data_IF_373357097999
#
_entry.id   IF_373357097999
#
_cell.length_a   1.000
_cell.length_b   1.000
_cell.length_c   1.000
_cell.angle_alpha   90.00
_cell.angle_beta   90.00
_cell.angle_gamma   90.00
#
_symmetry.space_group_name_H-M   'P 1'
#
loop_
_entity.id
_entity.type
_entity.pdbx_description
1 polymer ?
#
# COMPACT_ATOMS: atom_id res chain seq x y z
N UNK A 1 -40.63 -23.46 -20.68
CA UNK A 1 -40.81 -22.15 -21.75
C UNK A 1 -41.25 -21.01 -21.10
N UNK A 2 -40.24 -20.14 -20.27
CA UNK A 2 -40.80 -18.64 -19.94
C UNK A 2 -39.54 -17.97 -20.30
N UNK A 3 -39.92 -17.13 -21.08
CA UNK A 3 -39.22 -15.75 -22.11
C UNK A 3 -38.92 -14.97 -20.82
N UNK A 4 -37.39 -14.47 -20.52
CA UNK A 4 -36.89 -13.35 -19.72
C UNK A 4 -36.83 -12.56 -20.94
N UNK A 5 -37.19 -11.30 -21.03
CA UNK A 5 -37.73 -10.57 -21.54
C UNK A 5 -36.36 -8.77 -20.70
N UNK A 6 -35.25 -8.50 -21.67
CA UNK A 6 -34.72 -7.52 -21.56
C UNK A 6 -34.70 -6.30 -21.05
N UNK A 7 -34.95 -5.27 -20.29
CA UNK A 7 -35.26 -4.23 -20.27
C UNK A 7 -33.68 -3.03 -20.23
N UNK A 8 -33.12 -2.68 -21.37
CA UNK A 8 -32.41 -1.81 -21.37
C UNK A 8 -32.78 -0.43 -21.01
N UNK A 9 -32.70 0.45 -20.14
CA UNK A 9 -33.17 1.83 -19.80
C UNK A 9 -31.91 3.04 -19.68
N UNK A 10 -31.55 3.76 -20.99
CA UNK A 10 -30.62 4.00 -20.97
C UNK A 10 -31.34 5.27 -20.66
N UNK A 11 -30.31 6.08 -19.90
CA UNK A 11 -30.55 7.49 -19.33
C UNK A 11 -29.82 8.71 -19.74
N UNK A 12 -30.24 9.46 -20.67
CA UNK A 12 -29.14 10.27 -21.15
C UNK A 12 -29.43 11.55 -20.15
N UNK A 13 -28.15 11.58 -19.48
CA UNK A 13 -28.47 13.43 -19.30
C UNK A 13 -26.92 14.30 -19.63
N UNK A 14 -27.16 15.69 -21.03
CA UNK A 14 -26.24 16.19 -21.07
C UNK A 14 -26.38 17.02 -20.56
N UNK A 15 -25.10 17.61 -19.85
CA UNK A 15 -25.02 18.90 -19.17
C UNK A 15 -23.67 19.51 -20.32
N UNK A 16 -23.55 20.24 -20.87
CA UNK A 16 -22.84 20.88 -21.75
C UNK A 16 -21.59 21.75 -20.90
N UNK A 17 -20.06 21.29 -21.06
CA UNK A 17 -19.39 21.85 -20.21
C UNK A 17 -18.45 22.64 -21.97
N UNK A 18 -18.09 23.98 -21.12
CA UNK A 18 -17.30 24.66 -22.84
C UNK A 18 -15.89 24.11 -22.82
N UNK A 19 -15.55 23.96 -24.04
CA UNK A 19 -14.25 23.83 -24.81
C UNK A 19 -13.33 24.85 -24.15
N UNK A 20 -12.32 24.60 -23.60
CA UNK A 20 -10.79 25.29 -23.36
C UNK A 20 -9.41 24.88 -24.42
N UNK A 21 -9.31 25.27 -25.41
CA UNK A 21 -8.42 24.77 -26.37
C UNK A 21 -6.87 25.89 -25.30
N UNK A 22 -5.81 24.45 -25.30
CA UNK A 22 -4.63 25.27 -24.86
C UNK A 22 -4.02 25.73 -25.95
N UNK A 23 -3.27 26.89 -26.06
CA UNK A 23 -3.33 27.36 -27.53
C UNK A 23 -1.50 27.11 -27.73
N UNK A 24 -0.89 26.42 -28.87
CA UNK A 24 0.16 25.86 -29.39
C UNK A 24 1.43 26.70 -29.32
N UNK A 25 2.05 27.20 -27.88
CA UNK A 25 3.24 28.42 -28.20
C UNK A 25 4.17 27.34 -27.64
N UNK A 26 4.04 26.42 -27.02
CA UNK A 26 5.56 26.22 -26.21
C UNK A 26 6.46 25.25 -26.25
N UNK A 27 5.87 24.10 -27.67
CA UNK A 27 6.93 23.37 -28.38
C UNK A 27 7.80 23.74 -29.19
N UNK A 28 7.87 24.98 -29.25
CA UNK A 28 8.99 25.65 -30.20
C UNK A 28 10.25 26.35 -29.72
N UNK A 29 10.35 26.81 -28.76
CA UNK A 29 11.82 27.06 -27.31
C UNK A 29 12.75 25.65 -27.52
N UNK A 30 12.14 24.82 -27.13
CA UNK A 30 12.96 23.42 -26.67
C UNK A 30 13.95 22.96 -27.91
N UNK A 31 13.81 23.07 -28.88
CA UNK A 31 13.85 22.70 -30.32
C UNK A 31 15.40 23.76 -30.96
N UNK A 32 15.44 25.05 -30.58
CA UNK A 32 16.23 25.86 -30.85
C UNK A 32 17.72 25.60 -30.32
N UNK A 33 17.30 25.52 -28.98
CA UNK A 33 18.50 25.49 -28.07
C UNK A 33 19.94 23.71 -28.26
N UNK A 34 19.32 22.94 -29.09
CA UNK A 34 20.25 21.51 -29.07
C UNK A 34 20.78 21.65 -30.50
N UNK A 35 19.94 22.72 -31.60
CA UNK A 35 21.14 22.89 -32.69
C UNK A 35 22.64 23.74 -32.91
N UNK A 36 22.47 24.67 -31.44
CA UNK A 36 22.91 25.79 -31.79
C UNK A 36 25.12 25.10 -30.93
N UNK A 37 24.92 24.12 -30.24
CA UNK A 37 26.29 23.59 -29.63
C UNK A 37 27.08 22.57 -30.50
N UNK A 38 26.56 22.04 -31.64
CA UNK A 38 27.32 21.08 -32.14
C UNK A 38 27.95 21.68 -33.52
N UNK A 39 27.98 22.76 -33.75
CA UNK A 39 28.25 23.64 -35.22
C UNK A 39 29.76 24.20 -35.02
N UNK A 40 30.08 24.65 -33.72
CA UNK A 40 31.17 25.47 -33.36
C UNK A 40 32.36 23.99 -33.18
N UNK A 41 32.45 23.17 -33.10
CA UNK A 41 33.57 22.24 -32.52
C UNK A 41 33.85 21.45 -34.08
N UNK A 42 33.21 21.45 -35.12
CA UNK A 42 33.93 20.83 -35.98
C UNK A 42 35.12 21.62 -37.08
N UNK A 43 34.61 22.98 -37.08
CA UNK A 43 35.32 24.00 -37.89
C UNK A 43 36.95 24.56 -37.58
N UNK A 44 37.98 23.22 -36.69
CA UNK A 44 38.93 24.10 -36.20
C UNK A 44 40.09 22.31 -36.26
N UNK A 45 39.85 21.49 -36.58
CA UNK A 45 40.86 20.40 -37.06
C UNK A 45 40.91 20.23 -38.99
N UNK A 46 41.77 21.09 -39.39
CA UNK A 46 42.56 20.71 -40.75
C UNK A 46 43.09 21.73 -40.61
N UNK A 47 44.68 21.12 -40.49
CA UNK A 47 45.86 21.29 -41.19
C UNK A 47 47.16 22.32 -40.28
N UNK A 48 47.93 20.99 -40.42
CA UNK A 48 49.70 21.21 -40.31
C UNK A 48 49.79 20.78 -38.59
N UNK A 49 50.56 19.92 -38.51
CA UNK A 49 51.54 19.59 -37.41
C UNK A 49 52.15 18.36 -37.69
N UNK A 50 53.25 17.96 -38.50
CA UNK A 50 54.37 16.97 -38.25
C UNK A 50 55.17 17.24 -36.93
N UNK A 51 55.86 16.48 -36.60
CA UNK A 51 56.73 16.26 -35.94
C UNK A 51 56.38 16.32 -33.89
N UNK A 52 56.17 15.73 -33.13
CA UNK A 52 56.36 15.49 -32.16
C UNK A 52 55.89 14.44 -31.34
N UNK A 53 56.59 13.40 -31.02
CA UNK A 53 55.79 12.18 -30.03
C UNK A 53 55.69 12.42 -28.79
N UNK A 54 56.65 13.32 -28.18
CA UNK A 54 56.55 13.48 -26.46
C UNK A 54 55.67 14.52 -26.32
N UNK A 55 55.10 15.36 -27.14
CA UNK A 55 53.93 16.66 -26.81
C UNK A 55 52.36 15.42 -26.50
N UNK A 56 51.88 14.49 -27.04
CA UNK A 56 50.78 13.58 -26.77
C UNK A 56 50.65 13.13 -25.75
N UNK A 57 51.62 12.95 -24.79
CA UNK A 57 51.57 12.20 -23.22
C UNK A 57 51.40 12.95 -22.11
N UNK A 58 51.79 14.46 -22.63
CA UNK A 58 51.41 15.18 -21.75
C UNK A 58 50.04 15.87 -21.81
N UNK A 59 49.24 15.77 -22.91
CA UNK A 59 47.94 16.23 -22.64
C UNK A 59 46.84 15.43 -22.67
N UNK A 60 47.23 14.18 -22.43
CA UNK A 60 46.23 12.96 -22.36
C UNK A 60 46.23 12.87 -20.82
N UNK A 61 47.32 12.89 -19.89
CA UNK A 61 47.56 13.06 -18.23
C UNK A 61 46.45 13.95 -18.02
N UNK A 62 46.72 15.18 -18.20
CA UNK A 62 45.60 16.55 -17.65
C UNK A 62 44.14 15.68 -17.78
N UNK A 63 43.45 15.44 -18.92
CA UNK A 63 42.05 15.29 -18.89
C UNK A 63 42.14 14.17 -17.67
N UNK A 64 41.99 13.63 -17.76
CA UNK A 64 42.21 12.37 -16.96
C UNK A 64 41.73 12.64 -15.66
N UNK A 65 42.94 13.32 -15.14
CA UNK A 65 42.31 13.86 -13.67
C UNK A 65 41.58 15.21 -13.09
N UNK A 66 41.21 15.53 -14.47
CA UNK A 66 39.90 16.84 -14.34
C UNK A 66 38.61 15.74 -14.55
N UNK A 67 38.16 14.67 -14.74
CA UNK A 67 37.45 13.83 -14.91
C UNK A 67 37.03 12.88 -13.53
N UNK A 68 38.51 12.64 -13.06
CA UNK A 68 37.95 12.00 -11.66
C UNK A 68 37.65 12.87 -10.88
N UNK A 69 37.73 14.15 -10.38
CA UNK A 69 37.33 14.99 -9.56
C UNK A 69 35.93 15.02 -9.57
N UNK A 70 35.35 14.96 -10.62
CA UNK A 70 33.91 15.69 -10.66
C UNK A 70 32.40 14.46 -10.36
N UNK A 71 33.69 13.33 -9.90
CA UNK A 71 32.93 11.98 -9.65
C UNK A 71 32.68 11.37 -8.09
N UNK A 72 33.26 12.64 -7.45
CA UNK A 72 33.13 12.15 -5.98
C UNK A 72 32.66 13.88 -5.28
N UNK A 73 31.67 13.86 -4.92
CA UNK A 73 30.44 14.97 -4.67
C UNK A 73 29.06 14.61 -4.73
N UNK A 74 28.41 13.55 -5.05
CA UNK A 74 26.83 13.70 -4.49
C UNK A 74 26.83 12.38 -3.25
N UNK A 75 27.60 12.74 -2.23
CA UNK A 75 27.23 11.85 -0.48
C UNK A 75 25.97 13.18 -0.89
N UNK A 76 24.29 12.58 -1.30
CA UNK A 76 23.49 12.90 -1.11
C UNK A 76 22.93 13.18 0.76
N UNK A 77 23.62 14.46 1.39
CA UNK A 77 23.58 14.03 2.79
C UNK A 77 22.03 14.06 2.74
N UNK A 78 21.86 12.58 3.09
CA UNK A 78 20.48 12.43 3.97
C UNK A 78 20.09 13.25 4.54
N UNK A 79 19.59 14.84 3.83
CA UNK A 79 18.41 15.46 4.91
C UNK A 79 17.82 14.67 5.85
N UNK A 80 18.66 14.96 7.08
CA UNK A 80 17.97 14.70 8.55
C UNK A 80 16.37 15.11 8.74
N UNK A 81 15.73 14.00 8.12
CA UNK A 81 14.23 14.37 8.51
C UNK A 81 13.95 15.19 9.78
N UNK A 82 13.37 16.46 9.82
CA UNK A 82 12.97 17.22 11.26
C UNK A 82 11.82 17.10 11.76
N UNK A 83 11.35 15.90 10.95
CA UNK A 83 9.15 15.30 11.49
C UNK A 83 9.61 14.77 12.44
N UNK A 84 8.72 15.22 13.90
CA UNK A 84 8.13 14.90 14.50
C UNK A 84 7.13 13.58 14.85
N UNK A 85 8.06 12.67 14.48
CA UNK A 85 6.85 11.41 14.46
C UNK A 85 6.40 10.90 15.71
N UNK A 86 6.45 11.62 16.93
CA UNK A 86 5.78 11.55 17.92
C UNK A 86 4.58 12.44 17.97
N UNK A 87 4.42 13.83 17.08
CA UNK A 87 3.59 14.42 17.33
C UNK A 87 2.39 14.16 16.38
N UNK A 88 3.15 13.69 14.88
CA UNK A 88 2.32 13.25 14.18
C UNK A 88 1.50 11.67 13.93
N UNK A 89 2.37 10.61 15.05
CA UNK A 89 1.38 9.46 15.52
C UNK A 89 0.43 9.98 16.59
N UNK A 90 0.64 11.47 17.58
CA UNK A 90 -0.24 11.35 18.35
C UNK A 90 -1.29 11.86 17.74
N UNK A 91 -1.59 12.76 16.82
CA UNK A 91 -2.85 13.48 16.02
C UNK A 91 -3.28 12.59 15.06
N UNK A 92 -2.42 11.35 14.61
CA UNK A 92 -3.49 10.21 14.17
C UNK A 92 -3.99 9.88 15.34
N UNK A 93 -3.33 9.30 16.79
CA UNK A 93 -4.45 8.21 17.57
C UNK A 93 -5.58 9.47 18.23
N UNK A 94 -5.32 10.69 18.05
CA UNK A 94 -6.62 11.75 18.66
C UNK A 94 -7.51 11.70 17.70
N UNK A 95 -7.18 11.53 16.27
CA UNK A 95 -7.94 11.32 15.33
C UNK A 95 -8.53 10.04 15.31
N UNK A 96 -8.26 9.23 15.62
CA UNK A 96 -9.10 7.55 15.86
C UNK A 96 -9.76 7.39 17.54
N UNK A 97 -9.36 8.43 18.32
CA UNK A 97 -10.21 8.32 19.57
C UNK A 97 -11.47 9.02 19.26
N UNK A 98 -11.18 10.35 18.32
CA UNK A 98 -12.50 11.36 18.00
C UNK A 98 -13.51 10.34 17.20
N UNK A 99 -13.02 9.66 16.46
CA UNK A 99 -13.55 9.09 15.45
C UNK A 99 -13.10 7.40 15.64
N UNK A 100 -13.86 6.55 16.34
CA UNK A 100 -12.87 5.01 16.53
C UNK A 100 -13.04 4.45 15.30
N UNK A 101 -14.42 4.58 14.03
CA UNK A 101 -14.48 3.58 13.14
C UNK A 101 -13.72 4.25 12.14
N UNK A 102 -12.83 5.19 12.12
CA UNK A 102 -11.86 5.46 11.06
C UNK A 102 -10.57 4.52 11.58
N UNK A 103 -10.28 4.02 12.86
CA UNK A 103 -8.76 3.48 12.80
C UNK A 103 -8.81 2.30 11.87
N UNK A 104 -9.84 1.21 11.91
CA UNK A 104 -9.99 -0.07 10.85
C UNK A 104 -9.78 0.47 9.77
N UNK A 105 -9.91 1.29 9.05
CA UNK A 105 -9.86 2.34 7.51
C UNK A 105 -8.44 2.19 7.06
N UNK A 106 -7.81 3.48 8.29
CA UNK A 106 -6.30 3.26 8.65
C UNK A 106 -5.76 2.60 8.31
N UNK A 107 -5.93 1.38 9.30
CA UNK A 107 -5.00 -0.42 9.03
C UNK A 107 -5.03 -0.52 7.73
N UNK A 108 -6.23 -0.35 7.10
CA UNK A 108 -6.73 -1.17 5.68
C UNK A 108 -5.77 -0.10 4.85
N UNK A 109 -6.04 1.39 4.65
CA UNK A 109 -4.66 2.19 4.06
C UNK A 109 -3.52 1.83 4.29
N UNK A 110 -2.87 1.40 5.11
CA UNK A 110 -1.37 0.87 5.72
C UNK A 110 -1.17 -0.32 4.72
N UNK A 111 -2.24 -1.03 5.16
CA UNK A 111 -1.89 -2.75 4.71
C UNK A 111 -2.05 -2.29 2.92
N UNK A 112 -3.21 -1.80 2.28
CA UNK A 112 -3.07 -1.36 0.84
C UNK A 112 -1.61 -0.80 0.34
N UNK A 113 -1.46 0.08 0.87
CA UNK A 113 -0.29 1.02 0.46
C UNK A 113 1.23 -0.23 0.51
N UNK A 114 0.94 -1.37 1.28
CA UNK A 114 2.18 -1.66 1.77
C UNK A 114 2.23 -3.22 0.75
N UNK A 115 1.12 -3.81 0.50
CA UNK A 115 0.56 -5.12 -0.04
C UNK A 115 0.97 -5.39 -1.44
N UNK A 116 1.47 -4.14 -2.06
CA UNK A 116 1.56 -4.15 -2.91
C UNK A 116 2.53 -4.93 -3.53
N UNK A 117 3.65 -5.29 -2.90
CA UNK A 117 4.94 -5.32 -2.80
C UNK A 117 4.89 -6.46 -3.67
N UNK A 118 5.96 -6.91 -4.63
CA UNK A 118 6.30 -8.31 -4.99
C UNK A 118 8.74 -8.18 -5.47
N UNK A 119 8.57 -9.37 -4.59
CA UNK A 119 9.78 -9.44 -3.97
C UNK A 119 10.42 -10.14 -5.54
N UNK A 120 9.98 -10.58 -6.50
CA UNK A 120 10.83 -11.21 -7.69
C UNK A 120 11.24 -10.09 -8.56
N UNK A 121 10.35 -8.96 -8.84
CA UNK A 121 10.63 -7.64 -9.67
C UNK A 121 11.10 -6.60 -8.77
N UNK A 122 10.33 -5.95 -7.39
CA UNK A 122 11.13 -5.33 -6.48
C UNK A 122 10.26 -4.23 -7.07
N UNK A 123 9.23 -4.49 -6.89
CA UNK A 123 8.47 -3.21 -7.32
C UNK A 123 7.40 -3.43 -6.30
N UNK A 124 6.56 -1.97 -6.44
CA UNK A 124 5.76 -2.11 -5.18
C UNK A 124 5.63 -1.70 -3.71
N UNK A 125 4.86 -1.88 -2.53
CA UNK A 125 5.41 -2.07 -1.07
C UNK A 125 4.97 -0.48 -0.75
N UNK A 126 5.24 -0.55 0.73
CA UNK A 126 5.23 0.67 1.74
C UNK A 126 6.20 1.95 1.16
N UNK A 127 6.80 1.93 0.10
CA UNK A 127 8.10 2.91 0.05
C UNK A 127 7.75 4.12 -0.64
N UNK A 128 6.42 4.05 -1.34
CA UNK A 128 6.39 4.77 -1.99
C UNK A 128 5.18 5.84 -2.33
N UNK A 129 4.60 5.38 -1.32
CA UNK A 129 3.39 6.81 -1.52
C UNK A 129 2.24 6.39 -2.48
N UNK A 130 2.20 5.10 -2.77
CA UNK A 130 1.69 5.64 -4.50
C UNK A 130 -0.18 5.31 -4.34
N UNK A 131 -0.39 4.76 -3.78
CA UNK A 131 -2.00 4.90 -3.41
C UNK A 131 -2.94 6.25 -3.32
N UNK A 132 -2.08 7.12 -3.16
CA UNK A 132 -2.57 8.60 -3.43
C UNK A 132 -3.01 9.01 -4.59
N UNK A 133 -2.59 8.28 -5.56
CA UNK A 133 -2.72 8.83 -7.29
C UNK A 133 -3.95 7.68 -7.54
N UNK A 134 -4.60 8.87 -8.85
CA UNK A 134 -6.13 7.97 -8.77
C UNK A 134 -6.01 6.64 -9.65
N UNK A 135 -4.79 6.64 -10.30
CA UNK A 135 -4.94 4.83 -11.09
C UNK A 135 -4.32 4.49 -9.81
N UNK A 136 -3.93 4.14 -8.86
CA UNK A 136 -4.19 3.43 -7.79
C UNK A 136 -5.23 3.31 -7.14
N UNK A 137 -5.84 4.55 -6.72
CA UNK A 137 -7.39 4.08 -6.02
C UNK A 137 -8.28 3.58 -6.87
N UNK A 138 -8.45 3.76 -8.08
CA UNK A 138 -8.89 2.59 -9.08
C UNK A 138 -9.22 1.43 -9.05
N UNK A 139 -7.94 0.86 -8.59
CA UNK A 139 -8.06 -0.94 -8.46
C UNK A 139 -8.79 -1.31 -7.53
N UNK A 140 -10.06 -2.29 -8.01
CA UNK A 140 -11.11 -2.95 -7.36
C UNK A 140 -10.86 -3.33 -5.87
N UNK A 141 -9.85 -3.22 -5.31
CA UNK A 141 -9.40 -3.57 -3.77
C UNK A 141 -9.10 -2.63 -3.08
N UNK A 142 -9.10 -1.04 -3.65
CA UNK A 142 -9.69 0.21 -2.95
C UNK A 142 -9.85 0.90 -2.98
N UNK A 143 -11.29 0.57 -3.26
CA UNK A 143 -13.26 0.97 -3.41
C UNK A 143 -13.16 1.94 -2.17
N UNK A 144 -13.57 3.03 -1.90
CA UNK A 144 -13.75 3.61 -0.62
C UNK A 144 -12.55 4.52 -0.11
N UNK A 145 -11.76 3.82 -0.16
CA UNK A 145 -10.35 4.21 0.23
C UNK A 145 -9.79 6.36 -0.44
N UNK A 146 -10.14 6.57 -1.41
CA UNK A 146 -10.36 7.61 -1.60
C UNK A 146 -10.87 8.66 -0.82
N UNK A 147 -12.24 8.60 -1.11
CA UNK A 147 -12.87 9.40 -0.23
C UNK A 147 -13.07 9.47 1.52
N UNK A 148 -12.00 8.46 2.17
CA UNK A 148 -12.11 7.82 3.39
C UNK A 148 -10.45 8.16 3.90
N UNK A 149 -10.01 7.19 4.00
CA UNK A 149 -8.63 6.84 4.57
C UNK A 149 -7.15 8.26 3.93
N UNK A 150 -7.21 8.27 2.80
CA UNK A 150 -6.61 8.43 1.99
C UNK A 150 -6.94 10.59 2.44
N UNK A 151 -8.09 11.00 2.18
CA UNK A 151 -8.59 12.25 2.40
C UNK A 151 -8.62 12.52 3.80
N UNK A 152 -8.35 11.76 4.65
CA UNK A 152 -8.69 11.80 6.32
C UNK A 152 -7.21 12.22 6.76
N UNK A 153 -6.31 11.51 6.01
CA UNK A 153 -4.69 12.00 6.00
C UNK A 153 -4.65 12.87 5.50
N UNK A 154 -4.68 13.78 4.78
CA UNK A 154 -4.53 15.13 4.24
C UNK A 154 -4.15 16.21 4.89
N UNK A 155 -5.09 16.83 5.98
CA UNK A 155 -4.84 17.79 6.79
C UNK A 155 -3.61 17.25 8.32
N UNK A 156 -3.09 15.99 8.15
CA UNK A 156 -2.05 15.36 8.75
C UNK A 156 -1.08 15.80 8.13
N UNK A 157 -0.84 15.69 7.01
CA UNK A 157 0.30 15.24 5.54
C UNK A 157 0.56 17.19 5.28
N UNK A 158 -0.30 17.62 5.03
CA UNK A 158 -0.07 19.49 5.22
C UNK A 158 0.56 20.32 6.54
N UNK A 159 -0.05 19.43 7.53
CA UNK A 159 0.59 20.04 8.79
C UNK A 159 2.09 20.16 9.03
N UNK A 160 2.71 18.66 8.32
CA UNK A 160 3.93 18.22 8.83
C UNK A 160 5.07 18.18 7.25
N UNK A 161 4.32 18.43 5.77
CA UNK A 161 4.87 18.20 4.89
C UNK A 161 6.14 19.44 4.53
N UNK A 162 6.17 20.37 5.32
CA UNK A 162 7.47 20.94 5.31
C UNK A 162 8.71 20.46 6.25
N UNK A 163 8.40 19.66 7.15
CA UNK A 163 9.35 19.13 7.75
C UNK A 163 9.50 18.01 6.98
N UNK A 164 8.89 17.74 6.45
CA UNK A 164 9.75 16.84 5.37
C UNK A 164 8.95 15.39 5.41
N UNK A 165 7.71 15.42 6.41
CA UNK A 165 6.56 14.37 6.34
C UNK A 165 6.52 13.28 4.90
N UNK A 166 6.78 12.36 4.44
CA UNK A 166 6.21 11.69 3.36
C UNK A 166 4.71 11.12 3.33
N UNK A 167 4.12 11.11 2.43
CA UNK A 167 2.79 10.19 2.26
C UNK A 167 3.27 8.76 2.32
N UNK A 168 4.52 8.26 2.16
CA UNK A 168 4.53 6.67 2.10
C UNK A 168 4.66 6.53 4.05
N UNK A 169 5.61 7.27 4.84
CA UNK A 169 5.93 7.41 6.16
C UNK A 169 4.78 7.74 7.03
N UNK A 170 3.17 8.76 6.38
CA UNK A 170 2.32 9.07 6.87
C UNK A 170 1.81 7.58 6.70
N UNK A 171 1.26 7.26 5.72
CA UNK A 171 0.05 5.93 5.54
C UNK A 171 0.70 4.57 6.20
N UNK A 172 2.13 4.45 6.23
CA UNK A 172 2.50 3.37 7.12
C UNK A 172 2.68 3.72 8.80
N UNK A 173 2.63 5.01 9.36
CA UNK A 173 2.45 5.47 10.95
C UNK A 173 0.82 5.34 11.23
N UNK A 174 -0.07 5.34 10.37
CA UNK A 174 -1.54 5.78 10.33
C UNK A 174 -1.83 3.99 10.64
N UNK A 175 -1.53 3.03 10.20
CA UNK A 175 -1.33 1.64 10.12
C UNK A 175 -1.26 1.51 12.04
N UNK A 176 0.56 1.93 12.46
CA UNK A 176 0.54 1.19 13.15
C UNK A 176 -0.06 2.15 14.93
N UNK A 177 -0.08 3.55 14.12
CA UNK A 177 -0.66 4.31 15.46
C UNK A 177 -2.56 3.89 15.39
N UNK A 178 -3.10 3.44 14.76
CA UNK A 178 -4.20 3.59 14.99
C UNK A 178 -4.91 2.20 15.20
N UNK A 179 -3.57 0.66 14.74
CA UNK A 179 -3.59 0.05 15.84
C UNK A 179 -3.37 -0.13 17.37
N UNK A 180 -2.56 1.04 17.78
CA UNK A 180 -2.03 1.09 19.46
C UNK A 180 -3.34 1.82 19.68
N UNK A 181 -4.10 2.92 18.90
CA UNK A 181 -5.39 3.56 19.76
C UNK A 181 -6.61 2.56 19.67
N UNK A 182 -6.57 1.79 19.33
CA UNK A 182 -7.49 0.29 19.77
C UNK A 182 -7.10 -0.27 20.16
N UNK A 183 -6.12 -0.39 21.19
CA UNK A 183 -5.58 -1.50 21.93
C UNK A 183 -4.88 -2.05 21.94
N UNK A 184 -4.31 -2.36 20.84
CA UNK A 184 -3.33 -3.47 20.28
C UNK A 184 -2.16 -3.22 20.70
N UNK A 185 -0.96 -3.82 20.31
CA UNK A 185 0.46 -3.81 20.62
C UNK A 185 0.97 -2.28 20.01
N UNK A 186 2.49 -2.23 20.76
CA UNK A 186 3.16 -1.01 20.39
C UNK A 186 3.98 -1.81 18.99
N UNK A 187 4.11 -1.37 17.87
CA UNK A 187 4.49 -1.87 16.57
C UNK A 187 5.69 -1.40 16.11
N UNK A 188 7.21 -1.91 16.20
CA UNK A 188 8.02 -1.10 16.16
C UNK A 188 7.41 -0.55 14.23
N UNK A 189 8.46 0.65 13.97
CA UNK A 189 8.24 1.09 13.01
C UNK A 189 9.47 2.13 12.86
N UNK A 190 9.69 2.43 11.51
CA UNK A 190 11.14 2.99 10.66
C UNK A 190 10.69 3.75 9.92
N UNK A 191 11.46 5.55 9.69
CA UNK A 191 11.29 6.33 8.81
C UNK A 191 11.84 6.23 7.83
N UNK A 192 11.72 7.41 7.13
CA UNK A 192 12.38 7.18 5.48
C UNK A 192 12.00 6.86 4.30
N UNK A 193 10.91 6.73 4.45
CA UNK A 193 10.36 6.38 2.95
C UNK A 193 10.16 7.61 2.04
N UNK A 194 10.09 7.64 0.99
CA UNK A 194 10.06 8.67 -0.13
C UNK A 194 9.02 8.74 -1.53
N UNK A 195 8.31 9.28 -1.28
CA UNK A 195 7.30 9.37 -2.07
C UNK A 195 7.37 9.19 -3.60
N UNK A 196 7.11 8.15 -4.16
CA UNK A 196 7.46 8.08 -5.78
C UNK A 196 6.62 8.81 -6.44
N UNK A 197 6.64 8.94 -7.61
CA UNK A 197 5.88 9.58 -8.90
C UNK A 197 4.44 8.47 -9.33
N UNK A 198 3.44 9.00 -9.95
CA UNK A 198 2.54 8.08 -10.66
C UNK A 198 2.47 7.34 -11.05
N UNK A 199 3.96 6.86 -12.44
CA UNK A 199 4.42 6.05 -13.31
C UNK A 199 5.21 5.02 -12.20
N UNK A 200 5.50 5.07 -11.23
CA UNK A 200 5.37 4.02 -10.03
C UNK A 200 4.19 3.29 -9.48
N UNK A 201 3.13 3.43 -9.89
CA UNK A 201 1.83 2.14 -9.42
C UNK A 201 1.57 1.30 -9.83
N UNK A 202 1.44 0.34 -8.88
CA UNK A 202 1.78 -1.36 -9.45
C UNK A 202 0.32 -1.89 -10.07
N UNK A 203 0.34 -2.88 -11.47
CA UNK A 203 -1.01 -3.31 -11.89
C UNK A 203 -1.59 -3.63 -10.54
N UNK A 204 -3.16 -3.92 -11.24
CA UNK A 204 -4.64 -3.92 -10.17
C UNK A 204 -3.94 -5.69 -10.25
N UNK A 205 -4.85 -6.13 -9.31
CA UNK A 205 -4.95 -7.60 -8.84
C UNK A 205 -3.57 -8.13 -7.83
N UNK A 206 -2.76 -6.94 -7.28
CA UNK A 206 -1.64 -7.18 -6.05
C UNK A 206 -2.36 -7.94 -4.72
N UNK A 207 -3.53 -7.42 -4.58
CA UNK A 207 -4.05 -7.77 -3.55
C UNK A 207 -4.92 -8.90 -3.43
N UNK A 208 -5.41 -9.25 -2.46
CA UNK A 208 -6.25 -10.42 -2.56
C UNK A 208 -7.33 -10.03 -2.89
N UNK A 209 -8.33 -10.43 -3.55
CA UNK A 209 -9.54 -10.79 -3.95
C UNK A 209 -10.85 -11.78 -2.89
N UNK A 210 -11.08 -11.54 -2.26
CA UNK A 210 -12.21 -11.34 -0.55
C UNK A 210 -12.93 -12.52 -1.39
N UNK A 211 -13.47 -12.85 -2.17
CA UNK A 211 -13.93 -13.93 -2.60
C UNK A 211 -13.67 -14.97 -3.44
N UNK A 212 -12.55 -15.06 -3.29
CA UNK A 212 -11.25 -16.14 -3.77
C UNK A 212 -11.06 -16.98 -2.20
N UNK A 213 -11.94 -18.19 -2.47
CA UNK A 213 -12.42 -19.35 -1.34
C UNK A 213 -13.63 -19.86 -1.82
N UNK A 214 -13.93 -21.23 -1.61
CA UNK A 214 -15.25 -21.68 -1.15
C UNK A 214 -16.56 -21.09 -0.69
N UNK A 215 -16.82 -20.17 -1.36
CA UNK A 215 -18.43 -19.49 -0.35
C UNK A 215 -19.05 -20.95 -0.22
N UNK A 216 -19.26 -21.77 -1.29
CA UNK A 216 -20.46 -22.57 -1.56
C UNK A 216 -19.76 -24.25 -2.31
N UNK A 217 -18.52 -24.00 -2.50
CA UNK A 217 -17.51 -24.72 -3.34
C UNK A 217 -17.13 -25.97 -2.91
N UNK A 218 -16.59 -26.78 -2.73
CA UNK A 218 -15.89 -28.36 -2.65
C UNK A 218 -14.63 -27.99 -2.19
N UNK A 219 -13.91 -26.89 -2.62
CA UNK A 219 -12.76 -26.56 -2.98
C UNK A 219 -12.27 -25.60 -2.28
N UNK A 220 -11.05 -25.73 -0.84
CA UNK A 220 -10.60 -24.42 -0.45
C UNK A 220 -9.70 -24.04 -1.56
N UNK A 221 -9.54 -22.42 -1.88
CA UNK A 221 -8.54 -21.85 -2.43
C UNK A 221 -7.36 -20.74 -1.61
N UNK A 222 -6.65 -22.25 -0.60
CA UNK A 222 -5.58 -21.58 -0.18
C UNK A 222 -4.09 -21.50 -0.77
N UNK A 223 -4.21 -21.70 -1.92
CA UNK A 223 -3.29 -21.12 -3.19
C UNK A 223 -3.77 -19.77 -3.48
N UNK A 224 -4.91 -19.04 -3.44
CA UNK A 224 -5.16 -17.86 -3.84
C UNK A 224 -4.01 -16.76 -2.95
N UNK A 225 -4.46 -16.84 -1.73
CA UNK A 225 -3.65 -16.95 -0.29
C UNK A 225 -2.16 -16.63 -0.65
N UNK A 226 -1.60 -18.27 -0.91
CA UNK A 226 -0.38 -17.78 -0.85
C UNK A 226 0.23 -17.48 -2.12
N UNK A 227 -0.52 -17.30 -3.07
CA UNK A 227 0.29 -16.41 -4.83
C UNK A 227 0.17 -15.18 -4.04
N UNK A 228 -1.09 -14.71 -3.50
CA UNK A 228 -0.65 -12.99 -3.56
C UNK A 228 0.36 -12.71 -2.35
N UNK A 229 0.58 -13.65 -0.90
CA UNK A 229 1.44 -13.62 0.20
C UNK A 229 2.89 -13.86 -0.08
N UNK A 230 2.88 -14.89 -0.45
CA UNK A 230 4.51 -16.03 -1.26
C UNK A 230 5.16 -14.93 -2.26
N UNK A 231 4.07 -14.38 -2.67
CA UNK A 231 4.93 -13.04 -3.66
C UNK A 231 6.16 -11.85 -2.95
N UNK A 232 4.84 -11.28 -1.92
CA UNK A 232 5.15 -10.47 -1.10
C UNK A 232 6.54 -11.13 0.19
N UNK A 233 7.35 -12.50 -0.02
CA UNK A 233 7.79 -13.34 0.74
C UNK A 233 7.09 -13.49 2.47
N UNK A 234 5.88 -13.48 2.67
CA UNK A 234 5.17 -14.16 3.42
C UNK A 234 5.34 -15.90 3.83
N UNK A 235 5.12 -16.19 4.78
CA UNK A 235 4.67 -17.59 4.71
C UNK A 235 3.23 -18.05 5.44
N UNK A 236 3.08 -19.78 5.58
CA UNK A 236 1.76 -19.65 5.92
C UNK A 236 1.05 -19.15 7.74
N UNK A 237 2.13 -19.36 8.52
CA UNK A 237 2.05 -18.50 10.09
C UNK A 237 1.51 -17.04 9.46
N UNK A 238 2.52 -16.78 8.74
CA UNK A 238 2.32 -14.62 8.67
C UNK A 238 0.83 -14.11 7.88
N UNK A 239 0.54 -15.31 6.57
CA UNK A 239 -0.96 -15.31 6.10
C UNK A 239 -1.96 -15.17 7.21
N UNK A 240 -2.15 -16.14 8.07
CA UNK A 240 -2.86 -16.32 9.58
C UNK A 240 -2.61 -14.95 10.11
N UNK A 241 -1.55 -15.07 10.76
CA UNK A 241 -1.40 -13.85 11.68
C UNK A 241 -1.81 -12.43 11.11
N UNK A 242 -1.76 -12.00 9.76
CA UNK A 242 -2.34 -10.78 8.83
C UNK A 242 -3.78 -10.97 8.88
N UNK A 243 -4.28 -12.14 8.68
CA UNK A 243 -5.92 -12.27 8.59
C UNK A 243 -6.43 -11.90 9.99
N UNK A 244 -5.58 -11.89 10.99
CA UNK A 244 -6.06 -11.47 12.42
C UNK A 244 -6.66 -9.79 12.32
N UNK A 245 -5.87 -9.30 11.28
CA UNK A 245 -6.33 -7.55 11.29
C UNK A 245 -8.16 -7.04 10.82
N UNK A 246 -8.58 -8.31 10.69
CA UNK A 246 -9.95 -8.84 10.67
C UNK A 246 -10.75 -8.59 11.55
N UNK A 247 -10.02 -8.85 13.22
CA UNK A 247 -10.62 -8.23 14.31
C UNK A 247 -11.47 -6.86 14.56
N UNK A 248 -10.63 -6.30 13.23
CA UNK A 248 -10.96 -4.59 13.09
C UNK A 248 -11.55 -4.35 11.80
N UNK A 249 -12.59 -3.50 12.11
CA UNK A 249 -13.59 -2.86 10.87
C UNK A 249 -14.95 -3.83 10.48
N UNK A 250 -15.71 -3.39 9.61
CA UNK A 250 -16.61 -4.44 8.86
C UNK A 250 -16.50 -3.77 7.13
N UNK A 251 -17.00 -4.93 6.63
CA UNK A 251 -17.79 -4.40 4.78
C UNK A 251 -18.79 -3.95 5.57
N UNK A 252 -18.65 -2.92 3.98
CA UNK A 252 -19.77 -1.97 3.91
C UNK A 252 -20.39 -2.36 2.21
N UNK A 253 -21.89 -2.54 1.85
CA UNK A 253 -22.79 -3.50 0.59
C UNK A 253 -21.23 -2.11 -0.46
N UNK A 254 -21.64 -0.68 0.11
CA UNK A 254 -21.01 0.39 -1.14
C UNK A 254 -19.79 0.66 -1.38
N UNK A 255 -18.77 -0.46 -0.87
CA UNK A 255 -17.50 -0.21 -0.99
C UNK A 255 -17.23 -1.65 -1.70
N UNK A 256 -16.91 -2.81 -0.52
CA UNK A 256 -16.17 -4.12 -1.02
C UNK A 256 -17.67 -4.89 -1.86
N UNK A 257 -18.97 -4.20 -1.29
CA UNK A 257 -20.09 -5.41 -1.83
C UNK A 257 -20.44 -6.63 -0.67
N UNK A 258 -19.71 -6.69 0.31
CA UNK A 258 -19.49 -7.22 1.14
C UNK A 258 -20.61 -6.75 2.95
N UNK A 259 -21.13 -7.30 3.81
CA UNK A 259 -21.71 -6.52 4.40
C UNK A 259 -21.51 -7.38 6.07
N UNK A 260 -21.12 -6.67 6.96
CA UNK A 260 -21.12 -6.72 8.49
C UNK A 260 -19.83 -6.96 9.08
N UNK A 261 -19.41 -6.77 10.09
CA UNK A 261 -18.31 -6.89 11.05
C UNK A 261 -17.87 -8.36 11.38
N UNK A 262 -17.16 -8.70 11.59
CA UNK A 262 -15.82 -10.25 11.64
C UNK A 262 -15.98 -10.33 13.02
N UNK A 263 -16.47 -9.12 14.37
CA UNK A 263 -16.24 -9.63 15.44
C UNK A 263 -17.19 -8.15 15.80
N UNK A 264 -17.84 -8.48 17.65
CA UNK A 264 -18.87 -7.30 18.06
C UNK A 264 -18.24 -6.54 18.25
N UNK A 265 -16.89 -5.78 18.55
CA UNK A 265 -15.89 -5.45 18.69
C UNK A 265 -14.47 -4.61 17.67
N UNK A 266 -15.70 -4.03 16.70
CA UNK A 266 -15.22 -3.75 15.56
C UNK A 266 -13.63 -2.82 15.42
N UNK A 267 -14.04 -2.26 16.77
CA UNK A 267 -12.73 -0.61 16.73
C UNK A 267 -12.39 -1.40 18.32
N UNK A 268 -11.60 -2.62 18.72
CA UNK A 268 -10.92 -3.07 19.59
C UNK A 268 -9.96 -3.72 18.59
N UNK A 269 -8.77 -4.32 18.70
CA UNK A 269 -7.66 -4.67 18.73
C UNK A 269 -7.60 -6.00 19.47
N UNK A 270 -8.08 -7.13 19.13
CA UNK A 270 -7.94 -8.44 19.64
C UNK A 270 -7.59 -9.26 19.05
N UNK A 271 -7.41 -11.00 19.86
CA UNK A 271 -7.94 -11.74 19.10
C UNK A 271 -9.14 -12.72 18.47
N UNK A 272 -10.12 -12.06 19.33
CA UNK A 272 -11.59 -11.69 18.79
C UNK A 272 -12.02 -12.61 17.57
N UNK A 273 -11.36 -12.61 16.35
CA UNK A 273 -11.61 -12.99 15.00
C UNK A 273 -10.94 -14.28 15.27
N UNK A 274 -10.27 -14.93 15.70
CA UNK A 274 -9.51 -16.38 15.87
C UNK A 274 -10.59 -17.08 16.55
N UNK A 275 -10.68 -16.72 17.75
CA UNK A 275 -11.47 -17.53 18.10
C UNK A 275 -12.99 -17.41 18.08
N UNK A 276 -13.86 -16.37 17.23
CA UNK A 276 -15.32 -16.43 16.88
C UNK A 276 -15.10 -17.83 15.09
N UNK A 277 -13.93 -17.32 14.73
CA UNK A 277 -13.78 -18.48 13.53
C UNK A 277 -13.61 -20.39 14.04
N UNK A 278 -13.07 -20.35 14.86
CA UNK A 278 -12.69 -21.82 15.78
C UNK A 278 -14.36 -21.50 16.59
N UNK A 279 -15.01 -21.03 17.18
CA UNK A 279 -16.17 -21.69 18.31
C UNK A 279 -17.47 -21.36 17.47
N UNK A 280 -17.83 -20.38 16.33
CA UNK A 280 -19.34 -20.29 16.03
C UNK A 280 -19.12 -21.49 14.65
N UNK A 281 -20.54 -21.23 14.70
CA UNK A 281 -20.63 -22.37 13.22
C UNK A 281 -21.07 -21.04 12.48
N UNK A 282 -20.30 -21.06 11.02
CA UNK A 282 -20.40 -20.32 9.91
C UNK A 282 -21.73 -20.67 8.59
N UNK A 283 -22.24 -20.04 8.20
CA UNK A 283 -23.41 -20.84 7.54
C UNK A 283 -23.16 -19.85 6.27
N UNK A 284 -23.44 -19.97 5.09
CA UNK A 284 -23.52 -18.96 3.94
C UNK A 284 -24.90 -18.28 4.16
N UNK A 285 -24.20 -16.93 4.08
CA UNK A 285 -25.67 -15.84 4.20
C UNK A 285 -26.64 -15.86 2.25
N UNK A 286 -27.85 -15.90 3.03
CA UNK A 286 -28.79 -15.64 1.78
C UNK A 286 -28.92 -14.47 1.89
N UNK A 287 -29.01 -14.08 0.61
CA UNK A 287 -28.60 -12.47 -0.17
C UNK A 287 -28.32 -12.43 -1.67
N UNK A 288 -28.69 -11.08 -1.98
CA UNK A 288 -28.29 -10.57 -3.24
C UNK A 288 -26.60 -10.23 -3.40
N UNK A 289 -26.14 -10.13 -2.25
CA UNK A 289 -24.74 -9.33 -2.41
C UNK A 289 -23.30 -10.68 -2.81
N UNK A 290 -22.51 -10.40 -2.80
CA UNK A 290 -21.46 -11.81 -3.09
C UNK A 290 -21.62 -12.41 -2.02
N UNK A 291 -21.08 -13.84 -2.45
CA UNK A 291 -20.98 -14.99 -1.26
C UNK A 291 -20.05 -14.64 -0.29
N UNK A 292 -20.18 -14.59 1.45
CA UNK A 292 -20.22 -14.33 2.53
C UNK A 292 -20.93 -15.39 3.79
N UNK A 293 -19.97 -15.72 4.49
CA UNK A 293 -20.62 -16.33 5.88
C UNK A 293 -21.36 -15.42 6.98
N UNK A 294 -22.06 -16.26 7.49
CA UNK A 294 -22.80 -15.37 8.90
C UNK A 294 -22.43 -16.74 9.69
N UNK A 295 -22.70 -15.67 11.04
CA UNK A 295 -22.91 -16.72 12.50
C UNK A 295 -24.29 -17.31 12.44
N UNK A 296 -24.81 -18.09 12.32
CA UNK A 296 -25.63 -19.29 12.40
C UNK A 296 -26.83 -18.82 13.40
N UNK A 297 -25.82 -18.36 14.96
CA UNK A 297 -27.15 -18.06 15.88
C UNK A 297 -27.59 -16.71 15.76
N UNK A 298 -27.05 -15.63 15.26
CA UNK A 298 -27.61 -14.13 15.17
C UNK A 298 -27.63 -14.05 13.85
N UNK A 299 -26.62 -14.12 13.27
CA UNK A 299 -27.05 -13.85 11.48
C UNK A 299 -25.80 -12.00 11.56
N UNK A 300 -25.49 -11.83 12.69
CA UNK A 300 -24.64 -10.04 12.62
C UNK A 300 -23.41 -10.50 12.26
N UNK A 301 -22.85 -11.52 12.57
CA UNK A 301 -21.47 -11.13 12.19
C UNK A 301 -20.84 -12.06 10.96
N UNK A 302 -19.83 -11.57 10.07
CA UNK A 302 -19.51 -12.02 8.76
C UNK A 302 -18.14 -12.80 9.08
N UNK A 303 -17.96 -13.75 8.01
CA UNK A 303 -16.71 -14.46 7.45
C UNK A 303 -16.42 -14.45 6.22
N UNK A 304 -15.62 -13.50 5.27
CA UNK A 304 -15.38 -13.95 3.89
C UNK A 304 -15.13 -15.32 3.77
N UNK A 305 -15.22 -15.43 2.19
CA UNK A 305 -14.33 -16.97 1.70
C UNK A 305 -12.73 -17.14 2.10
N UNK A 306 -12.22 -15.85 1.89
CA UNK A 306 -10.81 -15.95 2.14
C UNK A 306 -10.42 -16.22 3.99
N UNK A 307 -11.40 -15.43 4.28
CA UNK A 307 -11.44 -16.24 6.14
C UNK A 307 -11.75 -17.80 6.48
N UNK A 308 -12.92 -17.91 5.62
CA UNK A 308 -13.27 -19.10 6.15
C UNK A 308 -12.41 -20.54 5.17
N UNK A 309 -11.54 -20.03 4.37
CA UNK A 309 -10.20 -21.30 4.17
C UNK A 309 -9.21 -21.23 4.97
N UNK A 310 -9.04 -20.65 6.00
CA UNK A 310 -8.03 -20.39 7.23
C UNK A 310 -8.78 -21.95 8.12
N UNK A 311 -9.66 -22.04 7.87
CA UNK A 311 -10.63 -23.45 8.50
C UNK A 311 -10.04 -24.80 7.98
N UNK A 312 -9.94 -25.04 6.14
CA UNK A 312 -10.30 -26.13 5.66
C UNK A 312 -8.84 -26.80 5.13
N UNK A 313 -7.67 -25.25 5.19
CA UNK A 313 -6.25 -25.85 5.17
C UNK A 313 -5.70 -25.99 6.43
N UNK A 314 -5.08 -27.18 6.35
CA UNK A 314 -4.34 -27.91 7.68
C UNK A 314 -3.45 -27.11 8.32
N UNK A 315 -2.43 -26.11 7.28
CA UNK A 315 -1.22 -25.20 7.81
C UNK A 315 -1.79 -24.28 8.42
N UNK A 316 -3.14 -23.61 7.65
CA UNK A 316 -3.92 -22.56 7.99
C UNK A 316 -4.11 -22.86 9.57
N UNK A 317 -4.88 -23.77 9.63
CA UNK A 317 -5.74 -24.02 10.83
C UNK A 317 -5.05 -24.30 11.78
N UNK A 318 -3.98 -24.94 11.89
CA UNK A 318 -2.71 -24.44 12.94
C UNK A 318 -2.64 -23.87 13.86
N UNK A 319 -2.39 -22.44 12.89
CA UNK A 319 -2.27 -20.97 13.29
C UNK A 319 -3.51 -20.77 13.88
N UNK A 320 -4.14 -20.81 12.96
CA UNK A 320 -5.85 -20.14 13.47
C UNK A 320 -5.84 -20.65 15.44
N UNK A 321 -5.68 -22.33 15.46
CA UNK A 321 -6.31 -22.14 16.69
C UNK A 321 -5.07 -22.09 17.78
N UNK A 322 -3.77 -21.66 17.41
CA UNK A 322 -3.09 -21.44 18.16
C UNK A 322 -3.28 -19.47 18.65
N UNK A 323 -3.68 -19.02 17.91
CA UNK A 323 -4.30 -17.52 17.93
C UNK A 323 -5.33 -17.46 18.60
N UNK A 324 -6.36 -18.15 17.98
CA UNK A 324 -7.84 -18.61 18.81
C UNK A 324 -7.14 -18.68 20.59
N UNK A 325 -5.96 -19.42 21.13
CA UNK A 325 -6.19 -20.05 22.77
C UNK A 325 -5.49 -18.89 23.35
N UNK A 326 -4.23 -18.35 22.59
CA UNK A 326 -3.13 -17.36 22.97
C UNK A 326 -3.22 -16.18 22.34
N UNK A 327 -3.73 -15.01 23.03
CA UNK A 327 -3.97 -13.54 22.37
C UNK A 327 -2.78 -12.97 22.54
N UNK A 328 -2.13 -12.98 23.64
CA UNK A 328 -0.82 -12.36 23.77
C UNK A 328 0.14 -12.63 22.76
N UNK A 329 0.09 -14.30 22.45
CA UNK A 329 1.13 -14.64 21.50
C UNK A 329 0.66 -14.16 20.07
N UNK A 330 -0.63 -13.71 19.81
CA UNK A 330 -1.17 -12.74 18.29
C UNK A 330 -0.45 -11.60 18.65
N UNK A 331 -0.82 -10.99 19.70
CA UNK A 331 -0.28 -9.37 19.79
C UNK A 331 1.39 -9.47 19.41
N UNK A 332 2.23 -10.30 19.75
CA UNK A 332 3.10 -10.16 19.66
C UNK A 332 4.01 -10.56 18.39
N UNK A 333 3.32 -11.81 17.83
CA UNK A 333 3.48 -12.10 16.59
C UNK A 333 2.77 -11.04 15.17
N UNK A 334 2.18 -10.73 15.47
CA UNK A 334 1.25 -9.53 14.76
C UNK A 334 2.51 -8.09 14.77
N UNK A 335 2.97 -7.73 16.08
CA UNK A 335 3.42 -6.50 16.41
C UNK A 335 4.57 -6.70 14.75
N UNK A 336 5.29 -8.16 14.97
CA UNK A 336 6.60 -8.38 13.92
C UNK A 336 6.08 -8.65 12.72
N UNK A 337 4.86 -8.95 12.35
CA UNK A 337 4.41 -9.40 10.60
C UNK A 337 4.09 -8.23 10.26
N UNK A 338 3.17 -7.52 11.30
CA UNK A 338 2.75 -6.03 10.87
C UNK A 338 4.40 -4.84 10.24
N UNK A 339 4.62 -5.28 11.31
CA UNK A 339 6.20 -4.29 10.78
C UNK A 339 6.75 -4.97 9.69
N UNK A 340 6.77 -6.35 9.46
CA UNK A 340 7.75 -6.32 8.15
C UNK A 340 7.23 -5.55 6.78
N UNK A 341 5.53 -6.21 6.74
CA UNK A 341 4.58 -5.66 5.89
C UNK A 341 5.08 -4.49 5.66
N UNK A 342 5.15 -3.35 6.73
CA UNK A 342 5.14 -2.17 6.84
C UNK A 342 6.82 -1.84 6.18
N UNK A 343 7.33 -2.46 5.79
CA UNK A 343 8.75 -2.19 5.61
C UNK A 343 9.02 -3.00 4.56
N UNK A 344 8.11 -3.37 3.27
CA UNK A 344 7.80 -4.02 2.03
C UNK A 344 8.28 -2.70 1.08
N UNK A 345 9.89 -3.69 0.35
CA UNK A 345 10.05 -2.76 -0.94
C UNK A 345 10.73 -1.49 -0.53
N UNK A 346 11.46 -1.53 0.77
CA UNK A 346 12.09 -0.50 1.24
C UNK A 346 13.65 -0.56 1.52
N UNK A 347 14.81 0.44 1.75
CA UNK A 347 15.89 -0.32 2.08
C UNK A 347 16.31 1.10 2.62
N UNK A 348 17.04 1.32 3.86
CA UNK A 348 17.94 2.45 4.24
C UNK A 348 17.03 3.21 5.32
N UNK A 349 16.04 2.04 5.77
CA UNK A 349 14.80 2.95 6.79
C UNK A 349 15.59 3.58 8.52
N UNK A 350 15.36 4.21 8.74
CA UNK A 350 15.74 4.19 10.29
C UNK A 350 14.86 3.68 11.08
N UNK A 351 15.17 3.10 12.22
CA UNK A 351 14.15 2.39 13.45
C UNK A 351 13.92 3.95 14.02
N UNK A 352 12.53 4.47 14.80
CA UNK A 352 12.42 5.16 14.55
C UNK A 352 10.95 5.05 15.90
N UNK A 353 11.33 6.07 17.18
CA UNK A 353 10.25 6.41 18.47
C UNK A 353 9.13 6.95 17.55
N UNK A 354 7.81 6.53 17.93
CA UNK A 354 6.54 7.34 17.54
C UNK A 354 5.43 7.77 18.86
N UNK A 355 6.20 6.32 19.87
CA UNK A 355 5.07 6.55 20.93
C UNK A 355 6.04 6.90 22.56
#
# INVERSE_FOLDING_TARGET
MKNYISFSLLWLCATAVDSFQPTRNVLQISKALATTTTSSLEAHASKNDHENPDRRAFLAGGLLAAASSLMFSRTALAESSTVDYKAVAKDIMDLVQTNPDWGPTLVRLAWHSSGTYDKETNTGGSGGGTIRFKEELAHGGNAGLAETAVKWMEPIHAKYEKDGLSYADLYTLAGVASIKAMGGPTIGWSSGRRDQLEDSVTPDGRLPAADSGPPLADKSDAAHLRNIFYRMGFNDQEIVILSGAHALGRCHTTASGYDGPWTPTPTTFNNAYFTLLTSLNWVPKDWSGPPQYVDAPTGRLMMLPTDYVLLDDKSFLKWVKVYAKDGQKFDKDFAKTFQKLEELGTSGLTPTEWV
#
